data_IF_429129047945
#
_entry.id   IF_429129047945
#
_cell.length_a   1.000
_cell.length_b   1.000
_cell.length_c   1.000
_cell.angle_alpha   90.00
_cell.angle_beta   90.00
_cell.angle_gamma   90.00
#
_symmetry.space_group_name_H-M   'P 1'
#
loop_
_entity.id
_entity.type
_entity.pdbx_description
1 polymer ?
#
# COMPACT_ATOMS: atom_id res chain seq x y z
N UNK A 1 -10.51 -8.29 -13.11
CA UNK A 1 -9.56 -7.45 -11.49
C UNK A 1 -9.63 -6.30 -12.30
N UNK A 2 -10.80 -5.71 -12.37
CA UNK A 2 -10.57 -3.87 -12.96
C UNK A 2 -10.86 -2.97 -11.77
N UNK A 3 -11.67 -3.79 -10.60
CA UNK A 3 -12.29 -3.32 -9.51
C UNK A 3 -11.90 -3.44 -8.33
N UNK A 4 -11.10 -4.31 -7.80
CA UNK A 4 -10.62 -4.43 -6.25
C UNK A 4 -9.45 -3.54 -5.74
N UNK A 5 -8.44 -3.12 -6.53
CA UNK A 5 -7.56 -2.28 -6.16
C UNK A 5 -8.29 -1.02 -6.30
N UNK A 6 -9.10 -0.73 -7.21
CA UNK A 6 -9.53 0.73 -7.47
C UNK A 6 -10.66 0.94 -5.92
N UNK A 7 -10.91 0.10 -5.42
CA UNK A 7 -12.15 -0.21 -4.64
C UNK A 7 -11.14 0.03 -3.31
N UNK A 8 -10.29 -1.14 -3.14
CA UNK A 8 -9.48 -0.52 -1.73
C UNK A 8 -8.97 0.25 -1.39
N UNK A 9 -8.31 1.00 -2.21
CA UNK A 9 -8.05 2.36 -2.45
C UNK A 9 -8.76 3.72 -2.06
N UNK A 10 -9.67 3.36 -2.32
CA UNK A 10 -11.39 4.18 -2.30
C UNK A 10 -11.84 3.97 -0.83
N UNK A 11 -11.62 3.41 -0.27
CA UNK A 11 -12.20 3.19 1.12
C UNK A 11 -11.50 4.12 2.23
N UNK A 12 -10.43 4.48 1.74
CA UNK A 12 -9.24 5.38 2.75
C UNK A 12 -9.37 6.59 1.93
N UNK A 13 -10.12 7.15 0.91
CA UNK A 13 -10.10 8.19 0.09
C UNK A 13 -10.83 9.43 1.03
N UNK A 14 -10.14 10.55 0.84
CA UNK A 14 -10.90 11.48 1.47
C UNK A 14 -10.71 11.42 3.02
N UNK A 15 -10.52 10.48 3.94
CA UNK A 15 -11.24 10.43 5.13
C UNK A 15 -10.22 9.62 6.25
N UNK A 16 -8.83 8.68 5.63
CA UNK A 16 -7.20 8.49 5.80
C UNK A 16 -6.01 9.16 5.23
N UNK A 17 -5.65 9.62 6.19
CA UNK A 17 -3.73 10.52 5.57
C UNK A 17 -3.17 9.00 5.06
N UNK A 18 -3.40 8.65 4.13
CA UNK A 18 -2.96 7.89 3.15
C UNK A 18 -2.57 8.48 1.53
N UNK A 19 -1.19 7.87 1.31
CA UNK A 19 -1.21 8.33 0.11
C UNK A 19 -1.69 7.39 -0.99
N UNK A 20 -2.21 7.33 -2.14
CA UNK A 20 -2.96 6.66 -2.70
C UNK A 20 -3.06 7.50 -4.65
N UNK A 21 -3.32 5.97 -5.10
CA UNK A 21 -3.49 6.46 -6.51
C UNK A 21 -5.28 6.60 -6.72
N UNK A 22 -5.29 7.64 -7.60
CA UNK A 22 -6.61 8.09 -7.72
C UNK A 22 -7.42 6.50 -8.76
N UNK A 23 -8.49 6.75 -8.66
CA UNK A 23 -9.22 6.03 -9.73
C UNK A 23 -10.58 6.17 -10.41
N UNK A 24 -10.77 6.02 -12.00
CA UNK A 24 -11.66 6.24 -12.41
C UNK A 24 -12.32 5.11 -13.29
N UNK A 25 -12.94 4.68 -13.28
CA UNK A 25 -13.18 3.72 -14.28
C UNK A 25 -13.93 4.42 -15.82
N UNK A 26 -13.47 3.48 -17.09
CA UNK A 26 -13.25 4.21 -18.18
C UNK A 26 -13.56 2.96 -19.48
N UNK A 27 -14.65 3.65 -20.69
CA UNK A 27 -15.11 2.28 -21.76
C UNK A 27 -13.44 2.67 -22.64
N UNK A 28 -12.95 1.84 -22.81
CA UNK A 28 -11.63 2.05 -24.01
C UNK A 28 -12.51 1.94 -25.25
N UNK A 29 -11.61 2.57 -26.78
CA UNK A 29 -12.17 2.59 -27.63
C UNK A 29 -10.45 2.44 -28.55
N UNK A 30 -9.95 1.54 -29.29
CA UNK A 30 -8.96 1.40 -29.93
C UNK A 30 -9.73 1.46 -31.85
N UNK A 31 -9.51 2.52 -32.43
CA UNK A 31 -9.74 2.29 -33.54
C UNK A 31 -11.12 2.68 -34.31
N UNK A 32 -12.12 2.62 -33.25
CA UNK A 32 -13.68 2.87 -33.45
C UNK A 32 -14.22 1.53 -32.81
N UNK A 33 -13.11 0.39 -32.66
CA UNK A 33 -13.63 -0.62 -31.80
C UNK A 33 -14.04 -0.94 -30.33
N UNK A 34 -15.31 -1.37 -29.44
CA UNK A 34 -14.54 -1.35 -28.22
C UNK A 34 -13.94 -2.23 -27.71
N UNK A 35 -13.06 -1.81 -26.63
CA UNK A 35 -12.17 -2.49 -25.84
C UNK A 35 -12.60 -2.88 -24.28
N UNK A 36 -14.11 -3.00 -23.68
CA UNK A 36 -13.96 -3.01 -22.38
C UNK A 36 -14.15 -1.63 -21.90
N UNK A 37 -14.61 -1.90 -20.04
CA UNK A 37 -14.03 -1.10 -19.39
C UNK A 37 -12.59 -0.98 -18.84
N UNK A 38 -11.93 -0.07 -18.66
CA UNK A 38 -10.66 0.02 -18.40
C UNK A 38 -10.43 0.94 -17.24
N UNK A 39 -9.07 1.22 -16.27
CA UNK A 39 -9.37 2.06 -15.59
C UNK A 39 -7.98 3.17 -15.76
N UNK A 40 -8.41 4.20 -15.69
CA UNK A 40 -7.54 5.50 -15.65
C UNK A 40 -7.21 5.60 -14.43
N UNK A 41 -5.76 5.43 -14.15
CA UNK A 41 -5.25 5.42 -12.91
C UNK A 41 -4.06 6.79 -12.83
N UNK A 42 -3.75 6.89 -12.03
CA UNK A 42 -2.71 7.79 -11.62
C UNK A 42 -1.29 7.06 -11.48
N UNK A 43 -0.11 8.26 -11.90
CA UNK A 43 0.85 7.28 -11.75
C UNK A 43 1.63 8.06 -10.98
N UNK A 44 2.47 6.71 -10.21
CA UNK A 44 3.12 7.42 -8.88
C UNK A 44 3.92 7.38 -9.06
N UNK A 45 4.55 8.63 -10.39
CA UNK A 45 5.95 8.97 -10.09
C UNK A 45 6.60 10.26 -9.51
N UNK A 46 7.12 11.08 -9.78
CA UNK A 46 7.55 12.40 -9.58
C UNK A 46 6.59 13.74 -9.38
N UNK A 47 5.64 13.29 -10.68
CA UNK A 47 4.79 14.28 -11.44
C UNK A 47 3.54 13.93 -10.24
N UNK A 48 3.32 12.71 -9.80
CA UNK A 48 2.27 12.65 -8.44
C UNK A 48 2.47 13.32 -7.37
N UNK A 49 3.97 13.56 -7.05
CA UNK A 49 4.58 13.86 -5.84
C UNK A 49 4.11 15.58 -5.77
N UNK A 50 4.39 16.34 -7.30
CA UNK A 50 4.60 17.43 -7.74
C UNK A 50 2.95 17.98 -7.56
N UNK A 51 1.92 17.21 -8.40
CA UNK A 51 0.76 17.14 -8.09
C UNK A 51 -0.11 17.63 -6.90
N UNK A 52 0.26 16.53 -6.19
CA UNK A 52 -0.43 16.36 -4.61
C UNK A 52 -0.02 16.91 -3.60
N UNK A 53 1.55 17.34 -3.43
CA UNK A 53 2.38 17.59 -2.15
C UNK A 53 2.76 19.07 -2.74
N UNK A 54 2.70 19.22 -4.19
CA UNK A 54 3.48 20.66 -4.65
C UNK A 54 4.82 20.90 -4.20
N UNK A 55 5.36 19.47 -4.15
CA UNK A 55 7.39 19.33 -4.36
C UNK A 55 7.74 19.29 -5.78
N UNK A 56 9.10 20.08 -6.20
CA UNK A 56 9.15 20.07 -7.03
C UNK A 56 9.69 18.43 -7.35
N UNK A 57 9.94 18.14 -8.69
CA UNK A 57 10.26 16.99 -9.13
C UNK A 57 11.96 15.91 -9.20
N UNK A 58 12.04 17.19 -9.64
CA UNK A 58 13.92 16.68 -8.67
C UNK A 58 14.25 16.65 -7.10
N UNK A 59 13.42 17.39 -6.53
CA UNK A 59 13.20 17.54 -4.72
C UNK A 59 12.73 16.54 -4.25
N UNK A 60 12.24 15.05 -4.83
CA UNK A 60 12.05 13.75 -4.57
C UNK A 60 12.97 12.45 -4.25
N UNK A 61 12.89 11.70 -3.53
CA UNK A 61 13.43 10.01 -3.66
C UNK A 61 12.10 9.38 -4.04
N UNK A 62 11.88 9.19 -4.73
CA UNK A 62 11.01 7.76 -4.77
C UNK A 62 11.80 6.24 -5.20
N UNK A 63 11.21 5.46 -4.14
CA UNK A 63 11.79 4.27 -3.83
C UNK A 63 10.84 3.01 -4.19
N UNK A 64 11.12 2.05 -4.37
CA UNK A 64 9.73 0.88 -5.02
C UNK A 64 10.78 -0.42 -4.57
N UNK A 65 9.75 -1.24 -4.06
CA UNK A 65 10.44 -3.00 -3.91
C UNK A 65 10.01 -3.78 -4.84
N UNK A 66 10.89 -5.18 -4.97
CA UNK A 66 10.56 -6.08 -5.60
C UNK A 66 11.01 -7.26 -4.94
N UNK A 67 10.55 -8.31 -4.57
CA UNK A 67 11.03 -9.52 -3.99
C UNK A 67 11.85 -9.02 -2.93
N UNK A 68 11.82 -8.29 -1.36
CA UNK A 68 12.24 -7.80 -0.56
C UNK A 68 13.41 -6.77 -0.91
N UNK A 69 13.73 -6.68 -2.42
CA UNK A 69 15.03 -5.73 -2.54
C UNK A 69 14.41 -4.21 -2.99
N UNK A 70 14.46 -3.15 -2.49
CA UNK A 70 14.37 -1.76 -2.44
C UNK A 70 15.39 -1.09 -3.74
N UNK A 71 15.27 -0.22 -4.29
CA UNK A 71 16.04 0.31 -5.54
C UNK A 71 15.04 1.63 -5.45
N UNK A 72 15.93 2.58 -5.93
CA UNK A 72 15.50 3.83 -6.17
C UNK A 72 14.69 3.93 -7.76
N UNK A 73 13.68 4.65 -7.57
CA UNK A 73 12.61 4.33 -8.72
C UNK A 73 13.65 5.70 -9.61
N UNK A 74 13.54 6.95 -8.56
CA UNK A 74 14.06 8.07 -8.87
C UNK A 74 14.64 8.81 -7.39
N UNK A 75 15.62 9.58 -7.76
CA UNK A 75 16.78 10.03 -7.04
C UNK A 75 17.58 9.01 -6.34
N UNK A 76 17.95 8.56 -5.50
CA UNK A 76 18.84 8.02 -4.39
C UNK A 76 18.23 7.68 -3.32
N UNK A 77 18.90 6.31 -2.69
CA UNK A 77 18.74 5.44 -1.64
C UNK A 77 19.40 5.49 -0.12
N UNK A 78 20.04 7.03 -0.40
CA UNK A 78 21.08 7.11 0.69
C UNK A 78 20.16 7.62 2.02
N UNK A 79 19.67 8.20 2.12
CA UNK A 79 18.65 8.57 3.20
C UNK A 79 18.02 7.36 3.77
N UNK A 80 17.53 6.33 3.16
CA UNK A 80 16.88 5.23 3.13
C UNK A 80 17.87 4.42 4.01
N UNK A 81 18.51 4.22 3.89
CA UNK A 81 19.80 3.03 4.11
C UNK A 81 20.36 3.77 5.15
N UNK A 82 20.38 4.92 5.60
CA UNK A 82 21.06 5.76 6.89
C UNK A 82 19.73 5.64 7.80
N UNK A 83 18.24 5.27 7.64
CA UNK A 83 17.36 4.89 8.47
C UNK A 83 17.37 3.22 9.00
N UNK A 84 18.03 2.79 7.75
CA UNK A 84 17.37 1.24 7.97
C UNK A 84 19.08 0.70 8.68
N UNK A 85 19.95 1.24 8.39
CA UNK A 85 21.22 1.07 9.37
C UNK A 85 21.29 1.66 10.87
N UNK A 86 20.11 2.72 10.96
CA UNK A 86 19.45 3.46 12.76
C UNK A 86 19.14 2.67 13.12
N UNK A 87 17.51 1.90 12.36
CA UNK A 87 17.01 0.59 13.02
C UNK A 87 17.92 -0.48 13.11
N UNK A 88 18.81 -0.76 12.50
CA UNK A 88 19.31 -2.28 12.97
C UNK A 88 20.28 -1.85 13.60
N UNK A 89 21.22 -0.70 13.84
CA UNK A 89 22.07 -1.20 14.68
C UNK A 89 22.03 -0.17 16.38
N UNK A 90 20.67 0.00 16.66
CA UNK A 90 19.90 0.77 17.98
C UNK A 90 18.78 0.56 18.21
N UNK A 91 18.34 -0.28 19.66
CA UNK A 91 17.67 -0.42 19.97
C UNK A 91 16.15 0.49 19.99
N UNK A 92 15.10 0.09 19.36
CA UNK A 92 13.63 1.15 18.89
C UNK A 92 12.98 0.75 19.70
N UNK A 93 13.45 -0.34 21.32
CA UNK A 93 12.19 0.41 22.10
C UNK A 93 12.78 1.72 23.05
N UNK A 94 13.74 2.11 23.00
CA UNK A 94 14.25 3.53 23.67
C UNK A 94 13.61 4.54 22.74
N UNK A 95 12.68 5.49 23.87
CA UNK A 95 12.26 6.83 23.01
C UNK A 95 12.76 7.70 22.32
N UNK A 96 14.22 7.58 22.69
CA UNK A 96 15.32 8.84 22.33
C UNK A 96 15.44 8.31 20.75
N UNK A 97 15.62 6.77 20.60
CA UNK A 97 16.04 6.25 19.05
C UNK A 97 14.59 6.19 18.02
N UNK A 98 13.71 5.81 18.79
CA UNK A 98 11.98 5.93 18.37
C UNK A 98 11.90 7.70 17.97
N UNK A 99 11.87 8.49 18.73
CA UNK A 99 11.67 9.81 18.43
C UNK A 99 12.73 10.49 17.59
N UNK A 100 13.93 9.74 16.82
CA UNK A 100 14.55 10.08 16.17
C UNK A 100 14.08 9.14 14.75
N UNK A 101 13.26 8.29 14.79
CA UNK A 101 12.36 7.99 13.51
C UNK A 101 11.33 8.57 13.16
N UNK A 102 10.51 9.18 14.47
CA UNK A 102 9.63 10.29 13.66
C UNK A 102 10.08 11.40 13.45
N UNK A 103 11.35 11.23 13.41
CA UNK A 103 11.82 12.95 12.17
C UNK A 103 12.17 12.30 10.80
N UNK A 104 12.18 11.12 11.27
CA UNK A 104 12.66 10.31 9.36
C UNK A 104 11.28 10.53 9.11
N UNK A 105 10.73 9.33 9.17
CA UNK A 105 9.02 9.02 9.05
C UNK A 105 7.66 9.50 9.19
N UNK A 106 6.77 9.82 8.59
CA UNK A 106 5.50 9.79 8.86
C UNK A 106 5.09 8.70 9.56
N UNK A 107 4.90 8.40 11.06
CA UNK A 107 4.53 7.57 11.67
C UNK A 107 3.02 7.49 11.73
N UNK A 108 2.14 8.56 11.48
CA UNK A 108 0.97 8.45 11.02
C UNK A 108 0.61 8.12 9.67
N UNK A 109 1.02 8.55 8.93
CA UNK A 109 0.81 8.11 7.59
C UNK A 109 1.36 6.35 7.50
N UNK A 110 2.41 5.89 7.88
CA UNK A 110 2.79 4.36 7.73
C UNK A 110 1.86 3.98 8.75
N UNK A 111 1.42 4.14 10.34
CA UNK A 111 0.45 3.35 10.53
C UNK A 111 -1.00 2.87 9.79
N UNK A 112 -1.80 4.18 8.87
CA UNK A 112 -2.73 4.02 8.16
C UNK A 112 -2.86 3.22 7.12
N UNK A 113 -1.53 3.47 6.40
CA UNK A 113 -1.00 2.51 4.91
C UNK A 113 -0.83 0.77 5.73
N UNK A 114 -0.25 0.60 6.65
CA UNK A 114 -0.12 -0.80 7.52
C UNK A 114 -1.57 -1.52 7.56
N UNK A 115 -2.18 -0.59 8.46
CA UNK A 115 -3.88 -0.87 8.53
C UNK A 115 -4.22 -1.37 7.71
N UNK A 116 -4.27 -0.55 6.23
CA UNK A 116 -5.06 -1.28 5.26
C UNK A 116 -4.55 -1.95 4.46
N UNK A 117 -3.26 -2.06 4.27
CA UNK A 117 -2.78 -3.53 3.53
C UNK A 117 -2.74 -4.27 4.35
N UNK A 118 -3.04 -4.55 5.76
CA UNK A 118 -3.60 -5.88 6.70
C UNK A 118 -4.69 -6.12 6.84
N UNK A 119 -5.43 -5.28 6.55
CA UNK A 119 -6.91 -5.28 6.74
C UNK A 119 -7.49 -5.97 4.77
N UNK A 120 -6.90 -5.03 4.50
CA UNK A 120 -7.54 -5.85 2.57
C UNK A 120 -6.56 -6.93 2.86
N UNK A 121 -6.36 -7.98 3.37
CA UNK A 121 -5.37 -9.13 2.95
C UNK A 121 -4.57 -9.19 2.03
N UNK A 122 -3.33 -8.45 2.04
CA UNK A 122 -2.44 -7.87 0.95
C UNK A 122 -1.64 -8.69 0.95
N UNK A 123 -1.62 -10.42 0.57
CA UNK A 123 -0.48 -11.10 0.55
C UNK A 123 0.77 -11.10 -0.44
N UNK A 124 0.36 -10.32 -1.26
CA UNK A 124 2.01 -9.90 -2.39
C UNK A 124 2.55 -9.07 -1.21
N UNK A 125 2.09 -8.02 0.15
CA UNK A 125 2.41 -7.34 0.89
C UNK A 125 3.17 -8.13 2.17
N UNK A 126 4.59 -7.59 2.66
CA UNK A 126 4.97 -6.66 2.72
C UNK A 126 6.81 -6.88 1.45
N UNK A 127 6.66 -7.77 0.60
CA UNK A 127 7.30 -8.32 0.26
C UNK A 127 7.47 -7.43 -1.41
N UNK A 128 6.28 -7.32 -1.91
CA UNK A 128 6.29 -6.39 -3.12
C UNK A 128 5.25 -5.61 -2.96
N UNK A 129 5.03 -4.81 -3.99
CA UNK A 129 3.91 -3.60 -3.45
C UNK A 129 4.37 -2.74 -2.94
N UNK A 130 5.27 -2.44 -2.60
CA UNK A 130 5.70 -1.70 -1.50
C UNK A 130 6.64 -0.59 -2.29
N UNK A 131 5.83 0.96 -2.00
CA UNK A 131 6.51 2.42 -2.62
C UNK A 131 6.27 2.92 -1.79
N UNK A 132 7.45 4.44 -1.50
CA UNK A 132 7.69 5.29 -0.34
C UNK A 132 8.11 6.04 -1.37
N UNK A 133 8.31 7.31 -0.54
CA UNK A 133 8.98 8.35 -1.31
C UNK A 133 9.31 9.53 -0.21
N UNK A 134 10.18 10.40 -0.14
CA UNK A 134 10.66 11.34 0.64
C UNK A 134 11.11 13.12 -0.05
N UNK A 135 10.76 14.14 0.49
CA UNK A 135 11.69 15.61 -0.47
C UNK A 135 12.79 15.37 0.10
N UNK A 136 13.89 15.59 -0.46
CA UNK A 136 15.29 15.71 -0.63
C UNK A 136 15.25 17.19 0.65
N UNK A 137 14.62 18.00 0.13
CA UNK A 137 14.96 19.33 1.14
C UNK A 137 14.00 19.55 2.41
N UNK A 138 14.61 20.08 3.27
CA UNK A 138 13.69 20.26 4.52
C UNK A 138 13.78 19.09 5.32
N UNK A 139 12.68 19.23 6.75
CA UNK A 139 12.47 18.31 7.18
C UNK A 139 11.28 17.13 6.78
N UNK A 140 11.93 16.41 5.50
CA UNK A 140 10.57 15.76 4.75
C UNK A 140 10.80 14.19 5.54
N UNK A 141 9.80 13.83 5.84
CA UNK A 141 9.55 12.63 5.99
C UNK A 141 9.08 11.20 4.71
N UNK A 142 9.68 10.24 5.29
CA UNK A 142 9.33 8.75 4.18
C UNK A 142 7.39 8.38 5.15
N UNK A 143 7.51 8.75 3.64
CA UNK A 143 5.74 8.44 3.44
C UNK A 143 5.27 6.89 2.75
N UNK A 144 4.69 6.64 2.24
CA UNK A 144 4.24 5.47 1.27
C UNK A 144 3.23 5.53 0.69
N UNK A 145 3.25 4.86 -0.40
CA UNK A 145 2.18 4.95 -1.54
C UNK A 145 1.42 3.86 -1.69
N UNK A 146 -0.06 3.66 -1.53
CA UNK A 146 -0.80 2.29 -1.81
C UNK A 146 -0.70 1.98 -3.20
N UNK A 147 0.11 1.08 -3.33
CA UNK A 147 0.44 0.12 -4.74
C UNK A 147 -0.19 -0.78 -5.27
N UNK A 148 -1.09 -1.34 -5.50
CA UNK A 148 -1.25 -2.72 -6.14
C UNK A 148 -1.71 -3.98 -5.51
N UNK A 149 -3.17 -3.80 -5.22
CA UNK A 149 -3.76 -3.92 -3.82
C UNK A 149 -4.85 -5.23 -4.07
N UNK A 150 -4.78 -5.48 -5.79
CA UNK A 150 -5.64 -6.84 -6.43
C UNK A 150 -5.38 -8.05 -5.81
N UNK A 151 -4.17 -8.48 -5.26
CA UNK A 151 -4.19 -9.38 -4.76
C UNK A 151 -4.74 -9.46 -3.18
N UNK A 152 -5.51 -8.32 -2.74
CA UNK A 152 -6.54 -8.39 -1.41
C UNK A 152 -7.80 -8.87 -1.57
N UNK A 153 -8.59 -9.09 -0.50
CA UNK A 153 -9.56 -9.16 -0.40
C UNK A 153 -10.33 -10.39 -0.82
N UNK A 154 -9.74 -11.56 -0.94
CA UNK A 154 -10.21 -13.00 -0.77
C UNK A 154 -9.61 -13.11 -2.64
N UNK A 155 -8.80 -13.26 -3.32
CA UNK A 155 -8.58 -13.96 -4.16
C UNK A 155 -8.86 -15.28 -4.72
N UNK A 156 -10.12 -15.61 -5.12
CA UNK A 156 -10.51 -16.88 -4.57
C UNK A 156 -10.14 -18.21 -5.40
N UNK A 157 -9.16 -17.79 -6.94
CA UNK A 157 -8.73 -18.48 -7.47
C UNK A 157 -7.24 -18.48 -7.48
N UNK A 158 -6.05 -18.18 -6.84
CA UNK A 158 -5.42 -18.48 -6.19
C UNK A 158 -4.85 -19.27 -5.63
N UNK A 159 -3.91 -20.51 -6.36
CA UNK A 159 -3.43 -21.14 -5.53
C UNK A 159 -2.12 -21.02 -4.31
N UNK A 160 -2.42 -19.98 -4.34
CA UNK A 160 -1.43 -18.83 -3.15
C UNK A 160 -2.21 -18.37 -1.94
N UNK A 161 -1.87 -19.33 -0.55
CA UNK A 161 -2.84 -19.60 0.22
C UNK A 161 -2.38 -17.82 1.30
N UNK A 162 -1.80 -17.27 0.40
CA UNK A 162 -1.55 -15.69 1.49
C UNK A 162 -2.57 -14.70 0.76
N UNK A 163 -3.43 -15.18 -0.40
CA UNK A 163 -4.61 -13.98 -0.82
C UNK A 163 -5.68 -14.42 0.10
N UNK A 164 -5.96 -15.86 0.72
CA UNK A 164 -7.46 -15.97 1.63
C UNK A 164 -7.59 -14.97 2.20
N UNK A 165 -8.80 -14.78 2.77
CA UNK A 165 -9.73 -14.36 4.03
C UNK A 165 -9.31 -14.88 5.15
N UNK A 166 -8.73 -15.96 5.41
CA UNK A 166 -8.48 -16.74 6.14
C UNK A 166 -6.88 -16.82 6.76
N UNK A 167 -6.10 -16.07 6.00
CA UNK A 167 -4.73 -15.96 5.87
C UNK A 167 -4.41 -14.66 6.87
N UNK A 168 -3.48 -14.91 8.28
CA UNK A 168 -3.38 -13.84 9.13
C UNK A 168 -2.18 -12.97 8.50
N UNK A 169 -2.44 -11.91 7.74
CA UNK A 169 -1.72 -10.87 6.84
C UNK A 169 -0.65 -10.21 8.30
N UNK A 170 -1.45 -10.11 9.26
CA UNK A 170 -0.69 -9.45 10.73
C UNK A 170 0.60 -10.46 10.95
N UNK A 171 0.38 -11.48 10.85
CA UNK A 171 1.53 -12.77 11.70
C UNK A 171 2.13 -12.96 10.38
N UNK A 172 1.63 -12.81 9.35
CA UNK A 172 2.72 -12.84 8.14
C UNK A 172 3.63 -12.01 7.89
N UNK A 173 3.25 -11.20 7.87
CA UNK A 173 4.23 -9.74 7.71
C UNK A 173 4.94 -9.29 9.16
N UNK A 174 5.07 -9.75 9.94
CA UNK A 174 5.14 -9.88 11.47
C UNK A 174 6.29 -11.10 11.60
N UNK A 175 5.91 -12.54 11.98
CA UNK A 175 6.39 -13.53 12.18
C UNK A 175 6.84 -13.99 10.80
N UNK A 176 6.48 -15.00 9.40
CA UNK A 176 6.29 -15.36 8.82
C UNK A 176 7.36 -14.89 7.67
N UNK A 177 6.96 -13.76 7.24
CA UNK A 177 8.77 -13.26 6.28
C UNK A 177 10.09 -13.19 7.39
N UNK A 178 11.16 -13.13 6.45
CA UNK A 178 11.24 -13.30 5.04
C UNK A 178 10.86 -15.08 4.70
N UNK A 179 10.70 -15.29 3.46
CA UNK A 179 10.70 -17.00 3.36
C UNK A 179 12.42 -16.85 3.00
N UNK A 180 12.73 -17.94 3.57
CA UNK A 180 14.52 -18.44 3.91
C UNK A 180 14.51 -18.59 2.37
N UNK A 181 13.72 -19.02 1.01
CA UNK A 181 14.27 -18.80 0.08
C UNK A 181 14.35 -17.24 -0.34
N UNK A 182 14.15 -16.31 0.34
CA UNK A 182 14.55 -14.72 -0.10
C UNK A 182 15.34 -14.28 0.75
N UNK A 183 15.94 -14.98 2.20
CA UNK A 183 17.03 -14.61 3.01
C UNK A 183 18.08 -13.84 1.97
N UNK A 184 18.53 -13.70 1.02
CA UNK A 184 19.33 -13.55 0.40
C UNK A 184 19.31 -12.07 -0.27
N UNK A 185 17.87 -11.82 -0.31
CA UNK A 185 17.55 -10.36 -1.18
C UNK A 185 17.58 -9.38 0.15
N UNK A 186 17.40 -9.63 1.16
CA UNK A 186 17.42 -8.22 2.39
C UNK A 186 16.42 -8.03 2.74
N UNK A 187 15.97 -8.94 4.07
CA UNK A 187 14.74 -8.80 4.96
C UNK A 187 14.43 -7.76 5.39
N UNK A 188 14.36 -6.34 5.02
CA UNK A 188 14.14 -5.12 5.85
C UNK A 188 12.42 -5.20 6.00
N UNK A 189 11.81 -5.27 5.44
CA UNK A 189 10.31 -5.62 5.52
C UNK A 189 10.05 -6.15 6.81
N UNK A 190 10.69 -7.00 7.79
CA UNK A 190 11.05 -8.01 8.35
C UNK A 190 11.54 -7.00 9.92
N UNK A 191 12.64 -5.81 9.55
CA UNK A 191 13.09 -4.90 10.39
C UNK A 191 12.83 -3.68 10.70
N UNK A 192 12.23 -2.96 9.35
CA UNK A 192 11.18 -2.12 9.69
C UNK A 192 9.92 -1.92 10.35
N UNK A 193 9.65 -2.84 9.81
CA UNK A 193 8.22 -3.18 10.72
C UNK A 193 8.08 -3.73 12.32
N UNK A 194 9.03 -4.71 12.04
CA UNK A 194 9.33 -5.58 13.59
C UNK A 194 10.24 -4.80 14.23
N UNK A 195 10.97 -4.11 14.34
CA UNK A 195 11.35 -3.12 15.20
C UNK A 195 10.83 -1.86 15.65
N UNK A 196 9.95 -1.15 14.96
CA UNK A 196 8.89 -0.54 15.31
C UNK A 196 7.59 -0.87 16.34
N UNK A 197 7.43 -2.34 16.07
CA UNK A 197 6.72 -3.23 17.17
C UNK A 197 7.85 -3.35 18.04
N UNK A 198 8.89 -2.94 18.53
CA UNK A 198 9.41 -3.14 19.71
C UNK A 198 9.21 -1.71 20.19
N UNK A 199 8.52 -0.47 19.99
CA UNK A 199 8.10 0.13 20.72
C UNK A 199 6.75 0.21 21.10
N UNK A 200 6.72 0.66 22.67
CA UNK A 200 5.48 0.14 22.81
C UNK A 200 4.51 1.59 22.68
N UNK A 201 5.11 2.85 22.51
CA UNK A 201 4.06 3.63 21.86
C UNK A 201 3.28 3.28 20.64
N UNK A 202 4.12 3.02 19.64
CA UNK A 202 3.60 2.28 18.12
C UNK A 202 2.92 1.03 18.52
N UNK A 203 3.29 0.24 19.16
CA UNK A 203 2.28 -0.25 19.49
C UNK A 203 0.97 -0.54 19.93
N UNK A 204 0.82 0.65 21.03
CA UNK A 204 -0.39 1.40 21.61
C UNK A 204 -1.21 1.81 20.46
N UNK A 205 -0.58 2.81 20.11
CA UNK A 205 -0.96 3.47 18.52
C UNK A 205 -1.77 2.27 17.91
N UNK A 206 -0.83 1.48 17.20
CA UNK A 206 -1.25 0.85 15.96
C UNK A 206 -2.69 -0.12 16.20
N UNK A 207 -2.74 -0.79 17.64
CA UNK A 207 -3.79 -1.31 18.05
C UNK A 207 -4.77 -0.36 18.42
N UNK A 208 -4.66 0.88 19.23
CA UNK A 208 -6.11 1.74 19.27
C UNK A 208 -6.57 2.29 17.47
N UNK A 209 -5.39 2.60 16.76
CA UNK A 209 -6.30 3.14 15.90
C UNK A 209 -6.59 1.99 15.04
N UNK A 210 -6.48 0.74 15.10
CA UNK A 210 -6.59 -0.34 14.14
C UNK A 210 -7.60 -0.86 14.41
N UNK A 211 -8.25 -0.49 16.02
CA UNK A 211 -9.61 -0.55 16.31
C UNK A 211 -10.53 0.37 16.05
N UNK A 212 -10.08 1.60 16.17
CA UNK A 212 -10.82 2.83 15.73
C UNK A 212 -11.23 2.58 14.15
N UNK A 213 -10.34 1.87 13.34
CA UNK A 213 -10.49 1.84 11.88
C UNK A 213 -11.38 0.93 11.63
N UNK A 214 -11.34 -0.02 11.82
CA UNK A 214 -12.18 -1.60 12.02
C UNK A 214 -13.99 -0.95 12.60
N UNK A 215 -13.67 -0.01 13.67
CA UNK A 215 -15.30 -0.12 14.04
C UNK A 215 -15.83 1.36 13.28
N UNK A 216 -15.25 2.04 12.15
CA UNK A 216 -15.60 3.12 11.48
C UNK A 216 -15.10 3.35 10.04
N UNK A 217 -13.94 3.49 9.37
CA UNK A 217 -13.74 3.30 8.44
C UNK A 217 -13.92 1.99 7.39
N UNK A 218 -13.63 0.66 7.84
CA UNK A 218 -13.58 -0.49 7.59
C UNK A 218 -14.74 -1.25 8.34
N UNK A 219 -15.54 -0.41 9.17
CA UNK A 219 -16.83 -0.92 9.67
C UNK A 219 -17.66 -1.88 8.03
N UNK A 220 -18.00 -3.15 8.14
CA UNK A 220 -18.26 -3.91 7.15
C UNK A 220 -19.84 -3.07 6.41
N UNK A 221 -20.74 -2.57 7.26
CA UNK A 221 -21.92 -1.38 6.38
C UNK A 221 -21.22 -0.16 5.61
N UNK A 222 -20.19 0.22 5.97
CA UNK A 222 -19.79 1.16 5.13
C UNK A 222 -18.68 0.74 4.15
N UNK A 223 -18.19 -0.57 3.92
CA UNK A 223 -17.66 -1.32 3.27
C UNK A 223 -18.23 -1.43 1.85
N UNK A 224 -19.28 -2.79 2.38
CA UNK A 224 -19.98 -2.93 1.15
C UNK A 224 -20.79 -1.80 0.84
N UNK A 225 -21.57 -0.48 1.27
CA UNK A 225 -21.81 0.69 0.70
C UNK A 225 -20.94 1.15 -0.42
N UNK A 226 -19.69 0.94 0.10
CA UNK A 226 -18.32 1.30 -0.99
C UNK A 226 -18.36 0.65 -2.04
N UNK A 227 -18.40 -0.81 -1.98
CA UNK A 227 -18.46 -1.53 -2.88
C UNK A 227 -19.69 -1.86 -3.76
N UNK A 228 -20.88 -1.32 -3.62
CA UNK A 228 -22.17 -1.49 -4.34
C UNK A 228 -22.00 -0.37 -4.56
N UNK A 229 -21.54 1.28 -4.59
CA UNK A 229 -21.28 2.44 -5.42
C UNK A 229 -20.54 2.13 -6.33
N UNK A 230 -19.50 1.76 -6.19
CA UNK A 230 -18.28 1.00 -7.05
C UNK A 230 -18.65 0.31 -8.19
N UNK A 231 -19.61 -0.65 -7.85
CA UNK A 231 -19.67 -1.82 -8.48
C UNK A 231 -21.13 -1.12 -9.42
N UNK A 232 -22.19 -0.20 -9.30
CA UNK A 232 -23.18 0.06 -9.97
C UNK A 232 -22.79 1.10 -11.05
N UNK A 233 -21.66 1.88 -10.84
CA UNK A 233 -20.46 2.20 -12.19
C UNK A 233 -20.29 1.19 -12.97
N UNK A 234 -20.23 0.54 -12.95
CA UNK A 234 -19.83 -1.01 -14.17
C UNK A 234 -20.88 -1.98 -14.34
N UNK A 235 -21.90 -1.81 -13.60
CA UNK A 235 -22.80 -3.26 -13.85
C UNK A 235 -23.89 -2.70 -15.27
N UNK A 236 -23.92 -1.64 -15.58
CA UNK A 236 -24.63 -1.61 -17.06
C UNK A 236 -23.39 -2.11 -18.37
N UNK A 237 -22.00 -1.86 -17.88
CA UNK A 237 -21.09 -2.24 -18.81
C UNK A 237 -20.76 -3.49 -18.69
N UNK A 238 -20.39 -4.23 -17.83
CA UNK A 238 -20.40 -5.74 -17.83
C UNK A 238 -20.83 -6.29 -18.72
N UNK A 239 -21.92 -6.29 -19.36
CA UNK A 239 -22.40 -7.47 -20.28
C UNK A 239 -21.59 -7.44 -21.70
N UNK A 240 -21.28 -5.83 -21.79
CA UNK A 240 -20.62 -5.61 -23.44
C UNK A 240 -18.99 -6.09 -22.76
N UNK A 241 -18.46 -5.98 -21.92
CA UNK A 241 -17.23 -6.19 -21.17
C UNK A 241 -16.88 -7.84 -21.56
N UNK A 242 -17.76 -8.65 -21.16
CA UNK A 242 -17.55 -9.95 -20.83
C UNK A 242 -17.98 -10.31 -22.12
N UNK A 243 -19.01 -9.83 -23.17
CA UNK A 243 -19.09 -10.21 -25.09
C UNK A 243 -17.92 -10.17 -25.52
N UNK A 244 -16.90 -9.43 -25.07
CA UNK A 244 -15.40 -8.97 -26.00
C UNK A 244 -14.20 -10.11 -25.44
N UNK A 245 -14.08 -10.03 -23.92
CA UNK A 245 -12.94 -10.87 -22.69
C UNK A 245 -13.52 -12.18 -22.41
N UNK A 246 -14.13 -13.12 -23.10
CA UNK A 246 -14.50 -14.38 -22.72
C UNK A 246 -13.37 -14.43 -21.41
N UNK A 247 -14.14 -15.06 -20.42
CA UNK A 247 -13.07 -15.29 -18.82
C UNK A 247 -12.82 -14.57 -18.80
N UNK A 248 -12.96 -13.27 -18.51
CA UNK A 248 -12.95 -11.87 -17.71
C UNK A 248 -13.27 -12.09 -16.50
N UNK A 249 -12.54 -12.49 -14.79
CA UNK A 249 -12.87 -12.18 -13.68
C UNK A 249 -13.18 -10.90 -13.42
N UNK A 250 -14.52 -10.73 -12.79
CA UNK A 250 -15.33 -9.25 -12.57
C UNK A 250 -14.58 -8.51 -11.78
#
# INVERSE_FOLDING_TARGET
TMFRDGMLQSLAANIVDVDRQCYKPSILFINGEYWGIHNIRERTNTHFIETNYNIDIDNVDILVQKYGRVYASEGDLDQYNQLINFIELNDISLPENFNYIQTQVDINELLNYQILQIYASNGDWPQNNYKLWKPKSGNGKWRWIIHDMDAGFDVRDSHIITHSFTHNILIWAFYEYPDPALNGYGAWAKSFFHSLMSNSDYVNEFIQRFATHLNTIYNPERVIQVIDSLKSNLELEMPRHLARWENSDP
#
